data_IF_566472767044
#
_entry.id   IF_566472767044
#
_cell.length_a   1.000
_cell.length_b   1.000
_cell.length_c   1.000
_cell.angle_alpha   90.00
_cell.angle_beta   90.00
_cell.angle_gamma   90.00
#
_symmetry.space_group_name_H-M   'P 1'
#
loop_
_entity.id
_entity.type
_entity.pdbx_description
1 polymer ?
#
# COMPACT_ATOMS: atom_id res chain seq x y z
N UNK A 1 27.71 -6.55 9.39
CA UNK A 1 27.47 -5.37 11.03
C UNK A 1 26.24 -4.44 11.12
N UNK A 2 26.43 -3.83 9.59
CA UNK A 2 25.45 -2.33 9.19
C UNK A 2 23.77 -3.20 9.65
N UNK A 3 23.64 -4.01 9.07
CA UNK A 3 21.88 -4.66 9.24
C UNK A 3 21.12 -4.71 10.16
N UNK A 4 22.20 -4.87 11.64
CA UNK A 4 22.01 -4.93 12.90
C UNK A 4 21.30 -3.87 13.67
N UNK A 5 22.61 -2.96 13.89
CA UNK A 5 22.46 -1.73 14.29
C UNK A 5 20.81 -1.23 14.28
N UNK A 6 20.51 -1.03 12.81
CA UNK A 6 19.41 -0.93 12.68
C UNK A 6 17.86 -1.53 13.21
N UNK A 7 18.09 -2.67 13.24
CA UNK A 7 16.87 -3.47 14.09
C UNK A 7 16.56 -3.21 15.36
N UNK A 8 17.76 -3.13 15.55
CA UNK A 8 17.41 -2.53 17.86
C UNK A 8 16.79 -1.09 17.66
N UNK A 9 17.00 -0.05 16.73
CA UNK A 9 16.34 1.23 16.61
C UNK A 9 14.46 0.72 16.09
N UNK A 10 14.62 -0.23 15.41
CA UNK A 10 13.03 -0.64 15.03
C UNK A 10 12.31 -0.80 15.69
N UNK A 11 12.77 -1.88 17.07
CA UNK A 11 12.21 -1.95 17.77
C UNK A 11 11.77 -1.24 19.13
N UNK A 12 11.80 -0.32 19.03
CA UNK A 12 11.79 1.07 19.60
C UNK A 12 9.98 1.34 19.13
N UNK A 13 9.78 1.10 18.04
CA UNK A 13 8.03 0.92 17.43
C UNK A 13 6.99 -0.05 17.73
N UNK A 14 5.98 0.10 17.86
CA UNK A 14 4.88 -0.92 18.09
C UNK A 14 5.11 -1.53 16.72
N UNK A 15 5.57 -1.31 15.57
CA UNK A 15 5.41 -1.60 14.56
C UNK A 15 5.93 -1.05 13.50
N UNK A 16 6.03 -1.80 12.12
CA UNK A 16 6.80 -0.87 10.92
C UNK A 16 5.92 -1.71 9.30
N UNK A 17 5.67 -1.01 8.74
CA UNK A 17 5.16 -1.03 7.37
C UNK A 17 6.72 -1.32 6.46
N UNK A 18 6.23 -2.33 5.51
CA UNK A 18 7.53 -3.22 5.15
C UNK A 18 8.06 -2.20 3.88
N UNK A 19 8.91 -2.19 3.20
CA UNK A 19 9.49 -1.28 1.98
C UNK A 19 8.43 -1.24 1.03
N UNK A 20 8.47 -0.57 0.16
CA UNK A 20 6.96 0.18 -0.68
C UNK A 20 7.69 0.26 -2.08
N UNK A 21 8.27 -0.73 -2.23
CA UNK A 21 8.69 -0.20 -3.70
C UNK A 21 7.99 -0.50 -4.74
N UNK A 22 8.67 0.73 -6.05
CA UNK A 22 7.77 0.75 -6.92
C UNK A 22 7.24 -0.26 -8.09
N UNK A 23 6.02 -0.70 -8.10
CA UNK A 23 5.41 -1.40 -9.13
C UNK A 23 5.18 -0.62 -10.77
N UNK A 24 5.54 -1.17 -11.75
CA UNK A 24 5.81 -0.68 -13.23
C UNK A 24 4.33 -1.36 -14.18
N UNK A 25 3.00 -0.49 -14.22
CA UNK A 25 2.59 -0.83 -15.16
C UNK A 25 2.75 -1.48 -16.53
N UNK A 26 2.54 -2.34 -17.05
CA UNK A 26 3.28 -2.57 -18.41
C UNK A 26 4.97 -2.79 -18.73
N UNK A 27 5.22 -3.27 -17.24
CA UNK A 27 6.92 -2.90 -17.18
C UNK A 27 7.04 -4.57 -17.26
N UNK A 28 8.45 -4.91 -16.80
CA UNK A 28 8.74 -6.12 -17.12
C UNK A 28 8.77 -7.17 -16.02
N UNK A 29 7.83 -7.95 -16.28
CA UNK A 29 7.53 -8.89 -14.83
C UNK A 29 8.74 -9.48 -13.99
N UNK A 30 9.37 -10.12 -14.28
CA UNK A 30 10.42 -9.92 -13.67
C UNK A 30 10.79 -8.50 -12.59
N UNK A 31 11.30 -7.80 -12.98
CA UNK A 31 11.59 -6.61 -12.17
C UNK A 31 10.54 -6.42 -11.03
N UNK A 32 9.51 -6.40 -11.80
CA UNK A 32 7.97 -6.31 -10.44
C UNK A 32 8.04 -7.56 -9.84
N UNK A 33 8.13 -8.66 -10.35
CA UNK A 33 8.61 -9.62 -9.18
C UNK A 33 9.39 -9.67 -8.11
N UNK A 34 10.77 -9.34 -8.90
CA UNK A 34 11.64 -8.75 -7.55
C UNK A 34 11.68 -7.73 -6.82
N UNK A 35 10.65 -6.74 -7.13
CA UNK A 35 10.87 -5.65 -6.06
C UNK A 35 9.34 -6.49 -5.10
N UNK A 36 8.36 -7.04 -5.69
CA UNK A 36 7.69 -7.69 -4.13
C UNK A 36 8.45 -8.96 -3.55
N UNK A 37 9.47 -9.80 -4.41
CA UNK A 37 10.11 -10.18 -3.14
C UNK A 37 11.05 -9.25 -2.22
N UNK A 38 11.63 -8.46 -2.81
CA UNK A 38 12.16 -7.39 -2.18
C UNK A 38 11.30 -6.87 -0.78
N UNK A 39 10.32 -6.27 -0.60
CA UNK A 39 9.33 -6.10 0.41
C UNK A 39 9.25 -7.40 1.25
N UNK A 40 9.44 -8.20 0.23
CA UNK A 40 8.53 -9.86 1.48
C UNK A 40 9.71 -10.32 2.36
N UNK A 41 11.49 -10.37 1.53
CA UNK A 41 12.36 -10.38 2.21
C UNK A 41 12.47 -10.06 3.10
N UNK A 42 12.75 -8.31 3.14
CA UNK A 42 12.83 -7.40 4.32
C UNK A 42 11.92 -7.54 5.31
N UNK A 43 10.69 -7.80 5.12
CA UNK A 43 9.20 -8.34 6.05
C UNK A 43 9.57 -9.80 7.02
N UNK A 44 10.42 -10.63 6.16
CA UNK A 44 10.64 -11.77 6.73
C UNK A 44 11.70 -11.80 8.07
N UNK A 45 12.80 -10.29 7.12
CA UNK A 45 14.04 -10.51 8.07
C UNK A 45 13.70 -9.57 9.29
N UNK A 46 12.88 -8.50 8.90
CA UNK A 46 12.39 -7.95 10.35
C UNK A 46 11.31 -8.56 11.29
N UNK A 47 10.54 -9.79 10.68
CA UNK A 47 9.87 -10.11 11.87
C UNK A 47 10.42 -11.61 12.31
N UNK A 48 11.56 -12.03 11.45
CA UNK A 48 12.64 -13.22 12.43
C UNK A 48 13.69 -12.23 13.65
N UNK A 49 13.90 -11.15 13.36
CA UNK A 49 14.45 -10.51 15.00
C UNK A 49 13.69 -9.72 15.42
N UNK A 50 11.91 -9.91 15.60
CA UNK A 50 11.32 -9.71 16.46
C UNK A 50 10.13 -8.59 16.36
N UNK A 51 10.99 -7.71 14.99
CA UNK A 51 9.83 -6.77 14.69
C UNK A 51 8.96 -7.02 14.44
N UNK A 52 7.79 -6.02 14.61
CA UNK A 52 6.83 -6.87 13.94
C UNK A 52 6.31 -5.80 12.41
N UNK A 53 6.69 -6.63 11.74
CA UNK A 53 6.66 -6.25 10.27
C UNK A 53 4.98 -6.30 10.05
N UNK A 54 4.89 -4.76 8.96
CA UNK A 54 3.08 -5.07 8.94
C UNK A 54 3.43 -5.33 7.15
N UNK A 55 3.30 -6.28 6.39
CA UNK A 55 3.51 -6.29 5.05
C UNK A 55 2.36 -5.01 4.13
N UNK A 56 3.42 -4.58 3.31
CA UNK A 56 2.70 -3.34 2.52
C UNK A 56 2.81 -4.40 0.62
N UNK A 57 1.46 -4.08 0.85
CA UNK A 57 0.85 -4.82 -0.53
C UNK A 57 0.76 -3.96 -1.07
N UNK A 58 1.38 -4.15 -2.75
CA UNK A 58 1.15 -3.47 -3.96
C UNK A 58 0.86 -4.57 -4.87
N UNK A 59 0.37 -3.95 -6.15
CA UNK A 59 0.19 -4.21 -7.16
C UNK A 59 -0.08 -3.50 -8.68
N UNK A 60 0.05 -4.07 -9.53
CA UNK A 60 0.03 -3.09 -11.33
C UNK A 60 -1.41 -3.66 -11.30
N UNK A 61 -1.13 -3.78 -13.21
CA UNK A 61 -2.48 -4.26 -13.72
C UNK A 61 -2.35 -5.79 -13.22
N UNK A 62 -3.49 -6.21 -13.99
CA UNK A 62 -3.71 -7.84 -13.74
C UNK A 62 -2.56 -9.19 -14.22
N UNK A 63 -1.78 -8.39 -14.99
CA UNK A 63 -0.43 -9.64 -15.16
C UNK A 63 0.10 -9.57 -13.73
N UNK A 64 0.27 -8.76 -12.71
CA UNK A 64 0.70 -8.77 -11.14
C UNK A 64 0.30 -9.59 -9.93
N UNK A 65 -1.03 -10.17 -10.36
CA UNK A 65 -1.94 -10.70 -9.25
C UNK A 65 -1.65 -12.04 -8.60
N UNK A 66 -1.03 -12.74 -9.75
CA UNK A 66 -0.21 -13.86 -10.10
C UNK A 66 0.87 -14.30 -8.76
N UNK A 67 1.14 -13.25 -8.42
CA UNK A 67 2.81 -13.11 -7.21
C UNK A 67 2.74 -12.02 -6.14
N UNK A 68 1.74 -10.98 -6.52
CA UNK A 68 1.81 -9.75 -5.74
C UNK A 68 1.63 -10.24 -4.35
N UNK A 69 0.12 -11.07 -4.26
CA UNK A 69 -0.60 -11.65 -2.89
C UNK A 69 0.17 -12.89 -2.12
N UNK A 70 1.43 -12.94 -2.55
CA UNK A 70 1.86 -14.07 -2.14
C UNK A 70 2.79 -14.73 -1.34
N UNK A 71 2.36 -14.90 -0.36
CA UNK A 71 3.63 -14.89 0.96
C UNK A 71 2.96 -13.91 1.72
N UNK A 72 1.97 -13.12 1.77
CA UNK A 72 0.98 -12.10 3.09
C UNK A 72 -0.13 -13.36 3.43
N UNK A 73 0.44 -13.19 5.21
CA UNK A 73 -0.79 -13.80 5.48
C UNK A 73 -2.53 -13.21 5.32
N UNK A 74 -2.91 -14.23 5.64
CA UNK A 74 -4.71 -14.14 5.33
C UNK A 74 -5.16 -13.60 7.17
N UNK A 75 -6.21 -13.26 7.02
CA UNK A 75 -6.68 -12.25 8.30
C UNK A 75 -6.10 -11.42 9.10
N UNK A 76 -5.09 -10.63 7.99
CA UNK A 76 -4.09 -10.00 8.90
C UNK A 76 -3.90 -8.42 8.85
N UNK A 77 -3.20 -7.63 9.35
CA UNK A 77 -3.73 -6.70 8.90
C UNK A 77 -2.36 -6.47 7.96
N UNK A 78 -2.63 -5.48 6.62
CA UNK A 78 -2.16 -5.04 5.86
C UNK A 78 -2.01 -3.72 5.49
N UNK A 79 -1.00 -3.05 4.75
CA UNK A 79 -1.11 -2.11 4.38
C UNK A 79 -0.87 -1.77 2.94
N UNK A 80 -1.04 -0.42 2.61
CA UNK A 80 -1.37 -0.16 0.68
C UNK A 80 -1.09 1.00 0.63
N UNK A 81 -0.52 1.51 -0.26
CA UNK A 81 -0.16 3.02 -0.93
C UNK A 81 -1.10 3.60 -1.95
N UNK A 82 -1.38 4.53 -1.79
CA UNK A 82 -2.27 5.41 -2.84
C UNK A 82 -1.31 6.68 -3.34
N UNK A 83 -0.10 6.59 -2.28
CA UNK A 83 0.71 7.98 -3.57
C UNK A 83 0.76 7.15 -4.59
N UNK A 84 0.90 8.56 -5.75
CA UNK A 84 1.84 8.37 -7.20
C UNK A 84 0.45 7.63 -8.06
N UNK A 85 -0.69 6.68 -7.46
CA UNK A 85 -1.95 5.88 -8.04
C UNK A 85 -2.85 7.09 -7.68
N UNK A 86 -3.26 7.84 -6.89
CA UNK A 86 -4.91 8.64 -6.63
C UNK A 86 -4.19 9.78 -6.35
N UNK A 87 -4.59 10.49 -7.69
CA UNK A 87 -4.22 11.94 -7.88
C UNK A 87 -5.75 12.38 -7.83
N UNK A 88 -5.20 13.71 -7.12
CA UNK A 88 -6.41 14.41 -7.07
C UNK A 88 -7.53 15.34 -7.94
N UNK A 89 -7.18 15.34 -8.98
CA UNK A 89 -8.04 15.08 -10.68
C UNK A 89 -8.54 14.09 -11.19
N UNK A 90 -9.65 14.15 -10.76
CA UNK A 90 -10.44 13.53 -10.81
C UNK A 90 -10.48 12.84 -12.74
N UNK A 91 -10.31 13.62 -13.28
CA UNK A 91 -10.44 14.01 -14.99
C UNK A 91 -9.14 13.00 -15.33
N UNK A 92 -7.82 12.70 -14.97
CA UNK A 92 -7.16 12.02 -15.20
C UNK A 92 -7.24 10.27 -14.96
N UNK A 93 -7.94 9.75 -15.97
CA UNK A 93 -8.00 8.62 -16.20
C UNK A 93 -6.36 7.80 -16.61
N UNK A 94 -5.66 7.56 -15.50
CA UNK A 94 -4.56 7.00 -15.50
C UNK A 94 -4.43 5.58 -15.45
N UNK A 95 -3.41 4.84 -15.96
CA UNK A 95 -3.83 2.99 -15.61
C UNK A 95 -3.31 3.03 -14.04
N UNK A 96 -2.41 3.88 -13.27
CA UNK A 96 -1.80 3.19 -11.85
C UNK A 96 -3.12 3.63 -11.11
N UNK A 97 -4.48 4.60 -11.44
CA UNK A 97 -5.87 5.11 -10.67
C UNK A 97 -6.34 3.55 -10.95
N UNK A 98 -6.69 3.05 -12.16
CA UNK A 98 -7.62 2.26 -12.84
C UNK A 98 -6.58 1.06 -11.75
N UNK A 99 -5.49 0.87 -12.10
CA UNK A 99 -4.79 -0.80 -11.60
C UNK A 99 -5.23 -0.17 -9.97
N UNK A 100 -5.45 0.71 -8.95
CA UNK A 100 -5.54 0.72 -7.65
C UNK A 100 -6.71 0.47 -7.02
N UNK A 101 -8.02 0.59 -8.26
CA UNK A 101 -9.30 0.39 -8.00
C UNK A 101 -9.60 -0.93 -8.45
N UNK A 102 -9.08 -1.92 -9.28
CA UNK A 102 -9.27 -2.83 -10.04
C UNK A 102 -8.81 -4.12 -8.61
N UNK A 103 -7.13 -3.70 -8.62
CA UNK A 103 -6.43 -4.47 -7.63
C UNK A 103 -7.22 -4.54 -6.09
N UNK A 104 -7.82 -3.54 -5.59
CA UNK A 104 -8.12 -3.44 -4.49
C UNK A 104 -9.33 -4.56 -3.87
N UNK A 105 -10.66 -4.81 -4.48
CA UNK A 105 -11.01 -6.16 -4.40
C UNK A 105 -10.96 -7.18 -4.64
N UNK A 106 -9.79 -8.03 -5.49
CA UNK A 106 -8.79 -8.78 -5.43
C UNK A 106 -7.82 -8.72 -4.55
N UNK A 107 -7.17 -7.79 -3.77
CA UNK A 107 -6.88 -8.61 -2.86
C UNK A 107 -7.46 -8.21 -0.98
N UNK A 108 -8.13 -7.77 -1.02
CA UNK A 108 -9.48 -8.24 -0.17
C UNK A 108 -9.82 -9.39 -0.33
N UNK A 109 -10.50 -10.12 -1.30
CA UNK A 109 -10.51 -11.88 -1.51
C UNK A 109 -10.20 -12.83 -1.18
N UNK A 110 -8.73 -11.94 -1.91
CA UNK A 110 -7.73 -12.91 -1.81
C UNK A 110 -7.07 -13.21 -0.25
N UNK A 111 -6.90 -12.01 0.48
CA UNK A 111 -6.18 -11.82 2.19
C UNK A 111 -7.27 -12.01 3.08
N UNK A 112 -8.57 -11.36 2.37
CA UNK A 112 -9.55 -11.25 3.47
C UNK A 112 -9.10 -10.53 4.98
N UNK A 113 -7.94 -9.68 4.78
CA UNK A 113 -7.66 -8.58 5.73
C UNK A 113 -8.52 -8.21 6.92
N UNK A 114 -7.67 -7.92 8.33
CA UNK A 114 -9.06 -7.84 8.90
C UNK A 114 -8.93 -5.90 9.10
N UNK A 115 -7.45 -5.36 8.99
CA UNK A 115 -7.52 -3.90 8.87
C UNK A 115 -6.59 -3.60 7.75
N UNK A 116 -6.61 -2.73 6.94
CA UNK A 116 -6.10 -2.17 5.97
C UNK A 116 -5.80 -1.10 6.23
N UNK A 117 -4.26 -0.98 6.34
CA UNK A 117 -3.67 0.79 6.70
C UNK A 117 -3.33 1.49 5.25
N UNK A 118 -4.16 2.64 5.02
CA UNK A 118 -3.84 3.18 4.07
C UNK A 118 -3.19 4.53 3.77
N UNK A 119 -1.64 4.51 3.57
CA UNK A 119 -1.12 5.39 3.59
C UNK A 119 -1.13 6.31 2.18
N UNK A 120 -1.94 7.81 2.39
CA UNK A 120 -2.11 8.50 1.19
C UNK A 120 -3.56 8.56 1.32
N UNK A 121 -3.54 9.41 0.04
CA UNK A 121 -5.10 9.47 -0.63
C UNK A 121 -6.58 8.55 -0.33
N UNK A 122 -7.32 8.34 0.34
CA UNK A 122 -8.56 7.34 0.31
C UNK A 122 -9.73 8.08 0.06
N UNK A 123 -9.73 8.45 -1.28
CA UNK A 123 -11.13 8.73 -1.63
C UNK A 123 -12.42 7.93 -0.99
N UNK A 124 -13.25 8.94 -1.05
CA UNK A 124 -14.72 7.59 -0.55
C UNK A 124 -15.27 6.74 -1.45
N UNK A 125 -15.06 7.64 -2.81
CA UNK A 125 -15.56 7.02 -4.43
C UNK A 125 -14.69 5.64 -4.37
N UNK A 126 -13.98 5.23 -4.25
CA UNK A 126 -12.59 3.84 -4.26
C UNK A 126 -13.10 3.06 -2.86
N UNK A 127 -13.29 3.35 -1.86
CA UNK A 127 -12.85 2.79 -0.73
C UNK A 127 -14.33 2.64 0.36
N UNK A 128 -15.45 3.63 0.27
CA UNK A 128 -17.01 3.52 0.91
C UNK A 128 -17.32 2.10 0.18
N UNK A 129 -17.37 1.25 -0.62
CA UNK A 129 -18.12 0.16 -1.71
C UNK A 129 -17.23 -0.86 -0.64
N UNK A 130 -16.18 -0.64 0.36
CA UNK A 130 -15.54 -2.05 0.88
C UNK A 130 -15.23 -2.21 2.57
N UNK A 131 -15.99 -0.95 2.89
CA UNK A 131 -15.93 -0.84 4.19
C UNK A 131 -16.98 -1.70 5.46
N UNK A 132 -17.60 -2.14 4.73
CA UNK A 132 -18.11 -3.44 5.50
C UNK A 132 -17.87 -4.89 5.30
N UNK A 133 -16.12 -4.85 4.62
CA UNK A 133 -15.49 -5.51 3.94
C UNK A 133 -13.97 -5.91 5.02
N UNK A 134 -13.48 -4.92 5.16
CA UNK A 134 -12.22 -4.63 6.06
C UNK A 134 -12.26 -3.03 6.81
N UNK A 135 -11.42 -2.98 7.77
CA UNK A 135 -11.61 -1.80 8.65
C UNK A 135 -10.58 -1.17 8.27
N UNK A 136 -10.72 0.24 7.38
CA UNK A 136 -9.67 1.19 7.10
C UNK A 136 -9.57 1.94 7.87
N UNK A 137 -7.83 2.19 7.96
CA UNK A 137 -7.01 3.02 8.87
C UNK A 137 -6.47 3.94 7.73
N UNK A 138 -6.64 5.41 7.61
CA UNK A 138 -6.14 6.36 6.78
C UNK A 138 -5.07 7.03 6.99
N UNK A 139 -3.42 7.12 6.81
CA UNK A 139 -2.69 8.05 7.14
C UNK A 139 -2.32 8.86 6.11
N UNK A 140 -2.70 10.06 6.39
CA UNK A 140 -2.60 11.21 5.67
C UNK A 140 -1.58 11.58 5.24
N UNK A 141 -0.81 11.54 4.11
CA UNK A 141 0.45 12.72 3.60
C UNK A 141 0.66 14.07 3.50
N UNK A 142 1.48 14.57 3.75
CA UNK A 142 2.10 15.64 3.74
C UNK A 142 1.46 16.49 2.65
N UNK A 143 2.00 15.95 1.59
CA UNK A 143 0.90 15.93 0.36
C UNK A 143 -0.09 16.15 0.23
N UNK A 144 -0.59 14.94 0.47
CA UNK A 144 -2.61 15.11 1.01
C UNK A 144 -3.03 16.43 1.05
N UNK A 145 -2.27 16.69 2.54
CA UNK A 145 -2.53 17.70 3.63
C UNK A 145 -2.48 19.05 3.07
N UNK A 146 -1.35 18.90 1.65
CA UNK A 146 -0.94 20.52 1.15
C UNK A 146 -2.27 20.28 0.26
N UNK A 147 -2.49 19.14 -0.24
CA UNK A 147 -3.88 19.35 -1.27
C UNK A 147 -5.03 19.55 -1.20
N UNK A 148 -5.31 19.06 0.03
CA UNK A 148 -6.53 19.43 0.52
C UNK A 148 -6.88 20.87 0.78
N UNK A 149 -5.92 21.36 1.83
CA UNK A 149 -5.51 23.33 2.13
C UNK A 149 -5.72 23.76 0.72
N UNK A 150 -5.13 23.22 -0.04
CA UNK A 150 -5.41 23.88 -1.54
C UNK A 150 -7.05 23.63 -2.45
N UNK A 151 -7.63 22.82 -2.74
CA UNK A 151 -8.77 22.85 -2.51
C UNK A 151 -9.96 23.40 -1.56
N UNK A 152 -9.53 23.77 -0.68
CA UNK A 152 -9.98 24.66 0.19
C UNK A 152 -10.11 26.17 -0.18
N UNK A 153 -8.86 26.49 -0.43
CA UNK A 153 -8.78 27.74 -0.49
C UNK A 153 -9.02 28.32 -2.19
N UNK A 154 -9.77 27.34 -2.95
CA UNK A 154 -9.69 27.76 -4.75
C UNK A 154 -11.21 27.56 -4.63
N UNK A 155 -12.27 27.44 -3.00
CA UNK A 155 -13.75 27.69 -3.26
C UNK A 155 -14.31 28.80 -2.85
N UNK A 156 -13.29 30.21 -3.11
CA UNK A 156 -13.36 31.11 -3.10
C UNK A 156 -13.64 32.00 -4.08
N UNK A 157 -15.12 31.92 -4.76
CA UNK A 157 -15.70 33.03 -5.84
C UNK A 157 -14.79 33.05 -7.41
#
# INVERSE_FOLDING_TARGET
MRQKKHVEELTEFDGIICPDPTITIGGSKTINQTQVNFSKAVGFYLQKNGVFAIPCVRWGDSSTYDYCFLGVPKHYIVAISTHGCIMPCKKEKNALRNASIEGLPIMLERLKPKYVIVYGRMPEEIFAPYKAVAKFINFKSDLETYFSKREEKTTWE
#
